data_IF_315264433355
#
_entry.id   IF_315264433355
#
_cell.length_a   1.000
_cell.length_b   1.000
_cell.length_c   1.000
_cell.angle_alpha   90.00
_cell.angle_beta   90.00
_cell.angle_gamma   90.00
#
_symmetry.space_group_name_H-M   'P 1'
#
loop_
_entity.id
_entity.type
_entity.pdbx_description
1 polymer ?
#
# COMPACT_ATOMS: atom_id res chain seq x y z
N UNK A 1 -3.14 -27.25 -21.60
CA UNK A 1 -2.14 -26.33 -20.17
C UNK A 1 -0.29 -25.87 -20.48
N UNK A 2 0.15 -26.48 -21.38
CA UNK A 2 1.48 -26.05 -21.69
C UNK A 2 1.41 -24.68 -22.18
N UNK A 3 0.46 -24.59 -22.89
CA UNK A 3 0.50 -23.30 -23.89
C UNK A 3 -0.21 -22.17 -23.04
N UNK A 4 -0.89 -22.21 -22.05
CA UNK A 4 -1.62 -21.56 -21.21
C UNK A 4 -0.26 -20.60 -20.06
N UNK A 5 0.57 -21.74 -19.79
CA UNK A 5 1.58 -21.95 -18.82
C UNK A 5 2.58 -20.18 -19.84
N UNK A 6 2.90 -21.03 -20.61
CA UNK A 6 3.54 -20.24 -21.52
C UNK A 6 3.20 -18.60 -21.73
N UNK A 7 1.89 -18.79 -21.99
CA UNK A 7 1.64 -17.47 -22.84
C UNK A 7 1.59 -16.94 -21.25
N UNK A 8 1.11 -16.85 -20.11
CA UNK A 8 0.94 -16.32 -18.82
C UNK A 8 2.39 -15.95 -18.36
N UNK A 9 3.46 -16.36 -18.52
CA UNK A 9 4.85 -16.35 -18.49
C UNK A 9 4.94 -14.97 -19.44
N UNK A 10 4.73 -15.14 -21.05
CA UNK A 10 5.26 -13.86 -21.28
C UNK A 10 4.62 -12.94 -21.56
N UNK A 11 3.54 -13.23 -21.06
CA UNK A 11 2.48 -11.70 -20.39
C UNK A 11 3.13 -11.21 -19.53
N UNK A 12 3.41 -11.84 -18.36
CA UNK A 12 4.34 -11.04 -17.10
C UNK A 12 5.40 -10.43 -17.69
N UNK A 13 6.45 -11.48 -18.19
CA UNK A 13 7.11 -10.38 -18.66
C UNK A 13 7.25 -8.74 -19.87
N UNK A 14 6.36 -9.77 -20.47
CA UNK A 14 6.20 -8.20 -21.34
C UNK A 14 5.56 -6.78 -20.45
N UNK A 15 4.37 -6.78 -19.59
CA UNK A 15 4.02 -6.16 -18.30
C UNK A 15 5.38 -5.44 -17.80
N UNK A 16 6.03 -6.25 -16.90
CA UNK A 16 7.48 -5.51 -16.49
C UNK A 16 7.96 -5.04 -17.35
N UNK A 17 8.62 -5.11 -18.50
CA UNK A 17 9.23 -4.51 -19.24
C UNK A 17 8.93 -3.07 -19.85
N UNK A 18 7.04 -3.31 -20.24
CA UNK A 18 6.33 -1.80 -20.17
C UNK A 18 6.17 -1.09 -19.22
N UNK A 19 5.93 -1.59 -17.81
CA UNK A 19 6.01 -0.88 -16.55
C UNK A 19 7.49 0.26 -16.22
N UNK A 20 8.48 -0.53 -16.52
CA UNK A 20 10.02 -0.10 -16.40
C UNK A 20 10.24 1.04 -17.17
N UNK A 21 9.83 0.87 -18.67
CA UNK A 21 9.80 2.16 -19.56
C UNK A 21 9.06 3.11 -19.33
N UNK A 22 7.66 3.19 -19.30
CA UNK A 22 6.63 4.00 -18.93
C UNK A 22 6.77 4.64 -17.80
N UNK A 23 7.01 3.83 -16.43
CA UNK A 23 6.91 4.33 -14.88
C UNK A 23 8.26 4.76 -14.50
N UNK A 24 9.48 4.31 -14.83
CA UNK A 24 11.02 4.28 -13.92
C UNK A 24 10.87 5.77 -13.51
N UNK A 25 10.53 6.81 -13.51
CA UNK A 25 10.69 7.91 -12.79
C UNK A 25 9.54 8.49 -11.66
N UNK A 26 8.30 8.22 -11.86
CA UNK A 26 7.25 7.55 -11.02
C UNK A 26 7.72 6.55 -9.89
N UNK A 27 8.15 5.41 -10.24
CA UNK A 27 8.83 4.46 -9.11
C UNK A 27 10.05 5.24 -8.42
N UNK A 28 10.97 5.65 -8.97
CA UNK A 28 12.24 6.30 -8.04
C UNK A 28 11.59 7.68 -7.35
N UNK A 29 10.70 8.40 -7.49
CA UNK A 29 9.96 9.66 -6.94
C UNK A 29 9.19 8.99 -5.50
N UNK A 30 8.51 7.60 -6.06
CA UNK A 30 7.76 7.46 -4.98
C UNK A 30 8.82 6.42 -4.10
N UNK A 31 9.81 5.61 -4.00
CA UNK A 31 10.92 5.23 -3.28
C UNK A 31 11.75 6.06 -2.62
N UNK A 32 12.20 7.55 -3.49
CA UNK A 32 12.59 8.81 -2.70
C UNK A 32 11.91 9.23 -1.93
N UNK A 33 10.73 9.68 -1.90
CA UNK A 33 9.46 9.97 -0.93
C UNK A 33 9.24 8.95 0.51
N UNK A 34 9.25 8.01 0.24
CA UNK A 34 9.22 6.28 1.38
C UNK A 34 10.53 6.62 2.07
N UNK A 35 11.67 6.87 1.36
CA UNK A 35 13.02 6.96 1.85
C UNK A 35 13.09 8.37 2.89
N UNK A 36 12.79 9.74 2.24
CA UNK A 36 12.52 10.75 2.96
C UNK A 36 11.40 10.57 4.15
N UNK A 37 10.52 9.93 4.24
CA UNK A 37 9.49 9.73 5.12
C UNK A 37 9.98 9.22 6.26
N UNK A 38 10.88 7.98 5.95
CA UNK A 38 11.56 7.41 7.02
C UNK A 38 12.68 7.78 8.20
N UNK A 39 13.30 8.93 7.05
CA UNK A 39 14.67 9.63 7.07
C UNK A 39 14.32 10.63 8.15
N UNK A 40 12.61 11.34 7.91
CA UNK A 40 11.74 12.49 8.77
C UNK A 40 11.80 12.05 10.54
N UNK A 41 11.72 10.76 10.27
CA UNK A 41 10.90 9.66 11.35
C UNK A 41 9.09 9.39 11.24
N UNK A 42 9.05 10.11 10.46
CA UNK A 42 7.46 9.56 9.88
C UNK A 42 7.29 7.77 9.34
N UNK A 43 5.73 7.52 9.73
CA UNK A 43 5.63 6.06 8.85
C UNK A 43 4.57 5.90 7.62
N UNK A 44 4.25 4.97 7.23
CA UNK A 44 4.48 4.69 6.26
C UNK A 44 2.93 3.26 6.75
N UNK A 45 1.37 4.30 5.64
CA UNK A 45 0.08 3.55 5.97
C UNK A 45 -0.35 2.45 4.83
N UNK A 46 -0.63 1.04 4.44
CA UNK A 46 -0.51 0.68 3.33
C UNK A 46 -1.58 -0.38 3.48
N UNK A 47 -2.56 -0.24 2.31
CA UNK A 47 -3.59 -1.06 2.37
C UNK A 47 -4.00 -1.05 1.10
N UNK A 48 -5.05 -2.26 1.33
CA UNK A 48 -5.40 -2.54 -0.38
C UNK A 48 -6.51 -3.86 -0.22
N UNK A 49 -7.14 -4.37 -1.17
CA UNK A 49 -8.21 -5.51 -1.06
C UNK A 49 -7.40 -7.00 -1.80
N UNK A 50 -8.16 -7.99 -1.21
CA UNK A 50 -7.77 -9.41 -1.49
C UNK A 50 -6.23 -9.53 -1.89
N UNK A 51 -5.64 -9.76 -3.09
CA UNK A 51 -4.25 -10.14 -3.27
C UNK A 51 -3.68 -8.71 -2.49
N UNK A 52 -4.08 -7.42 -3.27
CA UNK A 52 -3.35 -6.27 -3.02
C UNK A 52 -3.62 -5.95 -1.34
N UNK A 53 -4.13 -6.37 -0.35
CA UNK A 53 -4.14 -6.37 0.93
C UNK A 53 -2.87 -7.50 1.61
N UNK A 54 -2.90 -8.67 0.54
CA UNK A 54 -1.55 -9.66 1.05
C UNK A 54 -0.33 -8.81 0.34
N UNK A 55 0.16 -8.08 -0.24
CA UNK A 55 1.27 -6.92 -0.80
C UNK A 55 1.45 -6.05 0.50
N UNK A 56 0.27 -5.54 0.86
CA UNK A 56 0.45 -4.55 2.22
C UNK A 56 1.13 -5.05 2.79
N UNK A 57 0.49 -5.84 3.23
CA UNK A 57 1.07 -6.83 4.78
C UNK A 57 2.85 -7.21 4.59
N UNK A 58 3.27 -7.04 3.58
CA UNK A 58 4.15 -8.18 2.67
C UNK A 58 4.96 -7.06 3.51
N UNK A 59 4.71 -5.59 2.34
CA UNK A 59 5.65 -4.61 1.85
C UNK A 59 5.89 -4.08 3.52
N UNK A 60 4.44 -3.96 4.28
CA UNK A 60 4.80 -3.35 5.52
C UNK A 60 5.45 -4.54 6.65
N UNK A 61 5.96 -6.19 6.59
CA UNK A 61 6.95 -7.00 7.11
C UNK A 61 8.31 -6.42 6.84
N UNK A 62 8.17 -6.00 5.22
CA UNK A 62 9.85 -5.95 4.97
C UNK A 62 10.43 -4.89 5.49
N UNK A 63 9.47 -3.73 5.89
CA UNK A 63 10.21 -2.33 6.54
C UNK A 63 10.43 -2.73 8.25
N UNK A 64 9.00 -3.08 8.50
CA UNK A 64 9.32 -3.23 10.07
C UNK A 64 10.13 -4.53 10.60
N UNK A 65 10.54 -5.90 9.70
CA UNK A 65 12.09 -6.25 9.88
C UNK A 65 12.65 -6.16 9.18
N UNK A 66 12.93 -6.60 8.07
CA UNK A 66 14.33 -6.60 7.20
C UNK A 66 13.74 -6.79 5.79
N UNK A 67 14.52 -6.36 4.69
CA UNK A 67 14.32 -7.15 3.27
C UNK A 67 15.54 -7.73 2.88
N UNK A 68 16.77 -6.84 2.36
CA UNK A 68 18.42 -7.36 1.91
C UNK A 68 19.19 -7.14 2.83
N UNK A 69 19.58 -5.99 3.27
CA UNK A 69 20.07 -5.53 4.02
C UNK A 69 19.98 -5.25 5.78
N UNK A 70 20.94 -5.52 6.78
CA UNK A 70 20.46 -5.80 7.87
C UNK A 70 20.33 -4.26 8.16
N UNK A 71 19.43 -3.55 8.84
CA UNK A 71 19.26 -2.52 9.55
C UNK A 71 18.08 -2.36 10.59
N UNK A 72 17.74 -0.45 10.96
CA UNK A 72 16.82 -0.57 12.37
C UNK A 72 15.73 -1.23 11.45
N UNK A 73 14.56 -1.53 12.81
CA UNK A 73 12.74 -1.52 12.03
C UNK A 73 13.29 0.34 11.50
N UNK A 74 11.96 0.22 10.26
CA UNK A 74 11.40 1.05 10.03
C UNK A 74 9.92 1.22 10.12
N UNK A 75 9.12 2.31 10.57
CA UNK A 75 8.32 2.48 10.57
C UNK A 75 7.04 1.99 9.86
N UNK A 76 6.15 1.02 9.62
CA UNK A 76 5.43 0.85 8.29
C UNK A 76 3.89 -0.29 9.02
N UNK A 77 2.95 0.50 8.66
CA UNK A 77 1.93 -0.61 9.11
C UNK A 77 0.72 -0.90 7.88
N UNK A 78 0.14 -2.30 7.73
CA UNK A 78 -0.53 -2.52 6.81
C UNK A 78 -2.11 -2.47 7.55
N UNK A 79 -2.90 -1.77 7.10
CA UNK A 79 -4.46 -1.30 7.88
C UNK A 79 -5.48 -2.81 7.41
N UNK A 80 -4.55 -3.92 6.69
CA UNK A 80 -5.96 -4.65 6.19
C UNK A 80 -5.27 -6.52 7.21
N UNK A 81 -4.36 -5.83 8.58
CA UNK A 81 -4.08 -7.12 9.27
C UNK A 81 -4.99 -7.20 10.34
N UNK A 82 -5.83 -6.13 11.15
CA UNK A 82 -6.30 -6.11 12.18
C UNK A 82 -7.92 -6.65 11.68
N UNK A 83 -8.17 -7.80 12.29
CA UNK A 83 -9.74 -8.32 11.45
C UNK A 83 -10.53 -7.67 12.70
N UNK A 84 -10.05 -7.57 13.90
CA UNK A 84 -11.27 -6.70 14.72
C UNK A 84 -11.77 -5.67 14.21
N UNK A 85 -11.11 -4.90 14.03
CA UNK A 85 -11.16 -3.29 13.00
C UNK A 85 -11.98 -3.44 11.91
N UNK A 86 -11.14 -4.60 11.15
CA UNK A 86 -11.79 -4.72 9.64
C UNK A 86 -12.92 -5.03 9.83
N UNK A 87 -13.76 -6.28 10.56
CA UNK A 87 -14.82 -6.36 10.84
C UNK A 87 -16.17 -5.31 11.74
N UNK A 88 -15.38 -5.10 12.79
CA UNK A 88 -15.98 -4.46 13.47
C UNK A 88 -16.91 -2.67 12.85
N UNK A 89 -15.46 -2.12 11.99
CA UNK A 89 -16.06 -1.15 11.00
C UNK A 89 -17.51 -1.42 9.97
N UNK A 90 -16.71 -2.53 9.32
CA UNK A 90 -17.38 -3.05 8.23
C UNK A 90 -18.84 -3.54 8.52
N UNK A 91 -18.74 -3.93 9.77
CA UNK A 91 -20.41 -4.47 10.57
C UNK A 91 -21.24 -3.66 11.42
N UNK A 92 -20.74 -2.50 11.48
CA UNK A 92 -21.38 -1.44 12.59
C UNK A 92 -21.32 -0.09 11.53
N UNK A 93 -21.03 -0.22 10.38
CA UNK A 93 -20.95 1.35 9.31
C UNK A 93 -20.76 0.59 7.81
N UNK A 94 -19.70 0.39 7.21
CA UNK A 94 -19.73 0.19 6.12
C UNK A 94 -18.24 -0.40 5.73
N UNK A 95 -18.02 -1.16 4.61
CA UNK A 95 -16.85 -1.74 3.82
C UNK A 95 -16.00 -0.67 4.13
N UNK A 96 -16.45 0.28 3.16
CA UNK A 96 -16.30 1.59 2.43
C UNK A 96 -15.41 2.17 3.20
N UNK A 97 -15.51 2.32 4.74
CA UNK A 97 -14.48 3.18 5.82
C UNK A 97 -13.93 2.41 6.83
N UNK A 98 -13.16 1.21 6.35
CA UNK A 98 -12.65 0.57 7.02
C UNK A 98 -10.70 1.11 6.82
N UNK A 99 -10.41 1.43 5.67
CA UNK A 99 -9.19 1.95 5.54
C UNK A 99 -9.50 3.42 6.40
N UNK A 100 -10.10 4.40 5.84
CA UNK A 100 -10.43 5.69 5.95
C UNK A 100 -10.48 5.77 7.77
N UNK A 101 -11.19 5.49 8.31
CA UNK A 101 -11.36 5.61 10.08
C UNK A 101 -9.96 5.15 10.74
N UNK A 102 -9.37 4.38 10.17
CA UNK A 102 -8.06 3.51 10.63
C UNK A 102 -6.93 4.68 10.25
N UNK A 103 -6.90 5.34 8.80
CA UNK A 103 -6.11 6.83 8.64
C UNK A 103 -6.38 7.58 9.44
N UNK A 104 -7.86 8.57 9.32
CA UNK A 104 -8.15 9.51 10.82
C UNK A 104 -7.50 9.16 12.46
N UNK A 105 -7.56 7.49 12.63
CA UNK A 105 -7.06 7.37 14.23
C UNK A 105 -5.54 7.52 14.04
N UNK A 106 -4.95 6.85 13.07
CA UNK A 106 -3.53 6.21 13.08
C UNK A 106 -2.34 7.33 12.52
N UNK A 107 -2.87 8.00 11.52
CA UNK A 107 -2.42 8.69 10.52
C UNK A 107 -2.16 10.45 10.68
N UNK A 108 -1.05 10.94 11.03
CA UNK A 108 -0.56 12.22 10.81
C UNK A 108 -0.07 12.40 9.86
N UNK A 109 0.18 13.97 9.53
CA UNK A 109 0.67 15.35 8.73
C UNK A 109 2.24 14.53 8.20
N UNK A 110 2.05 14.64 6.82
CA UNK A 110 3.55 13.87 6.66
C UNK A 110 3.96 12.73 6.74
N UNK A 111 2.93 11.78 7.09
CA UNK A 111 3.11 10.62 7.19
C UNK A 111 2.51 10.21 5.62
N UNK A 112 2.75 8.30 5.25
CA UNK A 112 2.28 8.16 3.72
C UNK A 112 1.47 7.49 3.91
N UNK A 113 0.53 7.54 2.73
CA UNK A 113 -0.88 6.82 2.76
C UNK A 113 -0.72 5.95 1.45
N UNK A 114 -0.55 4.66 0.96
CA UNK A 114 -0.08 3.86 0.33
C UNK A 114 -1.62 2.89 0.09
N UNK A 115 -2.14 3.23 -0.97
CA UNK A 115 -3.38 2.62 -1.41
C UNK A 115 -3.10 1.58 -2.65
N UNK A 116 -3.38 0.31 -2.32
CA UNK A 116 -2.83 -0.83 -3.73
C UNK A 116 -4.45 -1.11 -4.27
N UNK A 117 -4.26 -0.99 -5.41
CA UNK A 117 -5.97 -1.58 -5.86
C UNK A 117 -5.35 -1.77 -7.47
N UNK A 118 -5.61 -2.96 -8.08
CA UNK A 118 -5.42 -3.24 -8.97
C UNK A 118 -6.56 -2.68 -10.85
N UNK A 119 -7.95 -2.48 -9.96
CA UNK A 119 -8.42 -1.38 -10.85
C UNK A 119 -8.45 -0.10 -10.83
N UNK A 120 -7.77 0.23 -9.73
CA UNK A 120 -8.09 1.48 -9.36
C UNK A 120 -9.85 2.48 -8.84
N UNK A 121 -10.79 1.26 -8.65
CA UNK A 121 -12.30 1.68 -8.37
C UNK A 121 -12.83 1.17 -7.05
N UNK A 122 -11.56 0.12 -6.10
CA UNK A 122 -12.08 0.32 -5.19
C UNK A 122 -12.79 1.56 -3.62
N UNK A 123 -13.50 1.61 -3.34
CA UNK A 123 -14.08 2.93 -2.68
C UNK A 123 -13.42 2.74 -1.64
N UNK A 124 -13.13 1.57 -0.81
CA UNK A 124 -12.58 1.97 0.46
C UNK A 124 -11.10 2.23 0.28
N UNK A 125 -10.74 1.69 -0.58
CA UNK A 125 -9.24 2.58 -0.90
C UNK A 125 -9.14 4.16 -1.85
N UNK A 126 -9.96 4.70 -2.29
CA UNK A 126 -10.54 5.68 -2.82
C UNK A 126 -10.99 6.87 -1.51
N UNK A 127 -11.58 6.31 -1.05
CA UNK A 127 -11.80 7.22 0.59
C UNK A 127 -10.79 6.98 1.56
N UNK A 128 -9.54 6.30 1.70
CA UNK A 128 -8.78 6.34 2.35
C UNK A 128 -7.45 7.49 2.07
N UNK A 129 -7.36 7.40 0.69
CA UNK A 129 -6.46 7.91 -0.05
C UNK A 129 -7.05 9.82 0.01
N UNK A 130 -8.40 9.70 -0.24
CA UNK A 130 -8.67 11.46 -0.21
C UNK A 130 -8.98 11.94 1.36
N UNK A 131 -9.10 10.73 2.26
CA UNK A 131 -8.70 11.11 3.70
C UNK A 131 -7.79 10.93 4.03
N UNK A 132 -6.54 10.33 3.65
CA UNK A 132 -5.08 10.50 4.00
C UNK A 132 -5.07 12.34 3.55
N UNK A 133 -5.27 13.09 2.41
CA UNK A 133 -4.67 13.94 1.56
C UNK A 133 -5.63 15.14 2.36
N UNK A 134 -6.37 14.81 2.46
CA UNK A 134 -7.19 16.12 3.59
C UNK A 134 -6.45 16.23 5.23
N UNK A 135 -5.67 15.21 5.65
CA UNK A 135 -4.79 15.00 6.54
C UNK A 135 -3.79 15.73 6.64
N UNK A 136 -3.33 15.53 5.53
CA UNK A 136 -1.90 15.76 4.93
C UNK A 136 -0.76 14.91 4.90
N UNK A 137 -0.97 13.74 4.60
CA UNK A 137 -0.53 12.48 4.26
C UNK A 137 -0.34 13.04 2.99
N UNK A 138 0.89 11.90 2.58
CA UNK A 138 1.15 11.51 1.39
C UNK A 138 0.92 10.64 0.83
N UNK A 139 -0.04 10.78 -0.86
CA UNK A 139 -0.65 9.83 -1.21
C UNK A 139 -0.13 9.32 -2.59
#
# INVERSE_FOLDING_TARGET
MKDIVLKAFEESIRVKEDFVKENLDGLLSAAQRVAACFAAGYKLLIFGNGGSAADAQHIAAEFVNRFTVERKPLPALALSTDTSILTSISNDYSFDDVFSKQIRALGRRDDIALGISTSGNSRNVILAVETARDMGLYT
#
